data_IF_742497461053
#
_entry.id   IF_742497461053
#
_cell.length_a   1.000
_cell.length_b   1.000
_cell.length_c   1.000
_cell.angle_alpha   90.00
_cell.angle_beta   90.00
_cell.angle_gamma   90.00
#
_symmetry.space_group_name_H-M   'P 1'
#
loop_
_entity.id
_entity.type
_entity.pdbx_description
1 polymer ?
#
# COMPACT_ATOMS: atom_id res chain seq x y z
N UNK A 1 -0.86 33.10 8.84
CA UNK A 1 -2.40 33.29 8.15
C UNK A 1 -2.30 32.62 6.88
N UNK A 2 -3.42 31.62 7.07
CA UNK A 2 -3.52 30.39 5.74
C UNK A 2 -5.33 30.99 6.02
N UNK A 3 -5.36 31.60 4.27
CA UNK A 3 -7.16 31.66 4.30
C UNK A 3 -7.72 30.11 4.04
N UNK A 4 -8.27 30.30 5.00
CA UNK A 4 -9.95 29.32 5.32
C UNK A 4 -10.71 30.23 3.93
N UNK A 5 -10.58 29.23 2.83
CA UNK A 5 -11.83 29.52 1.71
C UNK A 5 -12.88 29.13 1.99
N UNK A 6 -13.72 29.54 2.50
CA UNK A 6 -15.07 29.66 2.93
C UNK A 6 -15.74 28.75 1.29
N UNK A 7 -16.20 27.33 1.20
CA UNK A 7 -16.80 26.60 0.55
C UNK A 7 -18.35 27.19 0.62
N UNK A 8 -19.06 27.85 0.93
CA UNK A 8 -20.40 28.29 0.98
C UNK A 8 -21.54 28.90 -0.10
N UNK A 9 -20.89 28.15 -1.24
CA UNK A 9 -21.57 28.19 -2.15
C UNK A 9 -22.60 27.38 -2.61
N UNK A 10 -24.32 27.86 -2.85
CA UNK A 10 -24.95 27.05 -3.67
C UNK A 10 -24.78 26.12 -4.44
N UNK A 11 -24.62 24.71 -4.17
CA UNK A 11 -24.75 23.31 -5.01
C UNK A 11 -25.05 23.92 -6.53
N UNK A 12 -24.41 23.38 -7.14
CA UNK A 12 -25.17 23.18 -8.98
C UNK A 12 -26.69 22.75 -8.73
N UNK A 13 -26.85 21.50 -7.82
CA UNK A 13 -27.93 20.92 -8.01
C UNK A 13 -29.39 21.64 -7.11
N UNK A 14 -28.63 22.22 -6.01
CA UNK A 14 -29.43 23.23 -5.36
C UNK A 14 -29.54 24.19 -6.21
N UNK A 15 -28.99 24.75 -7.14
CA UNK A 15 -29.82 25.79 -7.55
C UNK A 15 -30.59 25.32 -8.63
N UNK A 16 -30.55 24.19 -9.09
CA UNK A 16 -31.52 23.53 -10.12
C UNK A 16 -32.50 23.00 -10.13
N UNK A 17 -32.63 22.60 -8.42
CA UNK A 17 -33.87 22.50 -7.84
C UNK A 17 -34.90 24.20 -7.06
N UNK A 18 -33.98 24.57 -7.05
CA UNK A 18 -34.36 26.22 -6.32
C UNK A 18 -35.09 26.97 -7.89
N UNK A 19 -34.48 26.51 -8.66
CA UNK A 19 -35.02 27.39 -10.55
C UNK A 19 -36.29 26.25 -10.55
N UNK A 20 -36.26 25.44 -10.50
CA UNK A 20 -37.31 24.22 -10.86
C UNK A 20 -38.52 24.65 -9.79
N UNK A 21 -38.10 24.82 -8.49
CA UNK A 21 -39.48 25.00 -7.66
C UNK A 21 -39.81 26.64 -7.59
N UNK A 22 -38.52 27.71 -8.22
CA UNK A 22 -39.34 28.87 -8.19
C UNK A 22 -40.07 28.98 -9.84
N UNK A 23 -39.80 28.50 -10.67
CA UNK A 23 -40.63 28.40 -11.74
C UNK A 23 -41.84 27.95 -11.65
N UNK A 24 -42.31 27.04 -10.99
CA UNK A 24 -42.96 25.97 -10.26
C UNK A 24 -44.53 26.70 -9.56
N UNK A 25 -43.81 27.40 -8.63
CA UNK A 25 -44.02 28.55 -7.96
C UNK A 25 -44.81 29.65 -8.43
N UNK A 26 -44.18 30.79 -9.49
CA UNK A 26 -44.38 31.47 -10.68
C UNK A 26 -45.55 30.98 -11.28
N UNK A 27 -45.64 30.01 -11.62
CA UNK A 27 -47.13 29.14 -12.44
C UNK A 27 -47.73 29.09 -11.85
N UNK A 28 -47.95 28.70 -10.29
CA UNK A 28 -49.32 28.75 -9.51
C UNK A 28 -49.44 30.26 -9.00
N UNK A 29 -48.96 31.25 -9.15
CA UNK A 29 -49.26 33.04 -9.08
C UNK A 29 -50.50 33.19 -9.44
N UNK A 30 -51.22 32.34 -10.13
CA UNK A 30 -52.63 33.30 -10.91
C UNK A 30 -53.51 32.99 -9.72
N UNK A 31 -53.17 31.99 -8.64
CA UNK A 31 -54.35 31.43 -7.75
C UNK A 31 -54.11 31.83 -6.22
N UNK A 32 -54.40 33.19 -5.53
CA UNK A 32 -54.15 33.19 -4.44
C UNK A 32 -55.16 32.11 -3.12
N UNK A 33 -54.62 31.17 -3.11
CA UNK A 33 -54.99 30.50 -1.90
C UNK A 33 -53.91 30.81 -0.51
N UNK A 34 -54.55 31.21 0.59
CA UNK A 34 -54.06 31.11 1.93
C UNK A 34 -53.29 30.50 2.64
N UNK A 35 -53.58 29.16 2.32
CA UNK A 35 -53.04 27.97 3.10
C UNK A 35 -51.77 27.06 1.98
N UNK A 36 -51.26 27.06 0.93
CA UNK A 36 -50.18 26.60 0.57
C UNK A 36 -49.02 27.38 0.32
N UNK A 37 -48.92 28.36 0.64
CA UNK A 37 -47.86 29.62 0.61
C UNK A 37 -46.98 29.23 1.63
N UNK A 38 -47.32 28.88 2.95
CA UNK A 38 -46.51 28.17 4.02
C UNK A 38 -45.58 27.21 3.97
N UNK A 39 -46.46 25.87 3.04
CA UNK A 39 -45.39 24.68 2.84
C UNK A 39 -45.00 25.18 1.49
N UNK A 40 -45.23 25.73 0.78
CA UNK A 40 -44.08 26.13 -0.46
C UNK A 40 -42.83 27.19 0.06
N UNK A 41 -43.01 27.97 0.89
CA UNK A 41 -42.15 28.80 1.37
C UNK A 41 -41.22 27.99 1.94
N UNK A 42 -41.72 27.20 2.98
CA UNK A 42 -40.98 25.84 4.09
C UNK A 42 -40.25 25.15 3.19
N UNK A 43 -40.34 24.96 1.98
CA UNK A 43 -40.09 23.93 0.66
C UNK A 43 -38.70 24.44 -0.14
N UNK A 44 -38.83 26.28 -0.39
CA UNK A 44 -37.93 26.57 -0.89
C UNK A 44 -36.90 27.35 0.45
N UNK A 45 -37.43 27.53 1.53
CA UNK A 45 -36.68 27.91 3.02
C UNK A 45 -35.89 26.26 2.94
N UNK A 46 -36.23 25.56 2.99
CA UNK A 46 -35.35 23.84 3.16
C UNK A 46 -34.45 23.77 1.75
N UNK A 47 -35.23 24.34 0.92
CA UNK A 47 -34.07 23.77 -0.42
C UNK A 47 -32.62 25.19 -0.56
N UNK A 48 -33.00 26.06 0.42
CA UNK A 48 -32.03 27.03 0.13
C UNK A 48 -31.43 26.62 1.77
N UNK A 49 -30.98 26.33 2.57
CA UNK A 49 -30.58 26.14 3.54
C UNK A 49 -29.64 24.93 2.99
N UNK A 50 -28.08 25.67 3.47
CA UNK A 50 -27.11 24.37 2.80
C UNK A 50 -27.59 23.21 3.48
N UNK A 51 -27.25 21.95 2.99
CA UNK A 51 -27.71 20.64 3.66
C UNK A 51 -26.33 20.60 4.87
N UNK A 52 -26.34 20.53 5.99
CA UNK A 52 -25.25 20.41 6.82
C UNK A 52 -23.81 19.63 6.38
N UNK A 53 -22.81 20.33 6.20
CA UNK A 53 -21.52 19.52 6.18
C UNK A 53 -21.68 18.48 7.12
N UNK A 54 -21.50 17.38 6.96
CA UNK A 54 -20.80 16.27 8.01
C UNK A 54 -19.94 15.85 7.58
N UNK A 55 -18.59 15.52 8.81
CA UNK A 55 -17.56 14.90 8.90
C UNK A 55 -17.69 13.19 9.12
N UNK A 56 -17.73 12.62 8.24
CA UNK A 56 -17.32 10.88 8.64
C UNK A 56 -16.27 10.50 8.24
N UNK A 57 -16.12 9.34 9.07
CA UNK A 57 -14.65 8.83 9.22
C UNK A 57 -15.17 7.59 8.42
N UNK A 58 -14.09 7.50 7.38
CA UNK A 58 -13.85 6.10 6.27
C UNK A 58 -12.65 5.28 6.59
N UNK A 59 -12.48 4.50 5.58
CA UNK A 59 -10.86 3.84 5.36
C UNK A 59 -10.46 3.87 4.07
N UNK A 60 -9.53 3.89 4.03
CA UNK A 60 -8.46 3.58 2.48
C UNK A 60 -8.96 2.87 2.07
N UNK A 61 -9.46 2.87 0.40
CA UNK A 61 -10.16 1.43 -0.24
C UNK A 61 -9.10 1.46 -1.27
N UNK A 62 -7.47 1.38 -1.16
CA UNK A 62 -6.43 0.89 -1.81
C UNK A 62 -5.80 0.00 -1.31
N UNK A 63 -5.49 -1.27 -2.32
CA UNK A 63 -4.94 -2.29 -1.93
C UNK A 63 -3.29 -1.91 -1.53
N UNK A 64 -2.72 -1.47 -0.67
CA UNK A 64 -1.87 -0.93 -0.31
C UNK A 64 -1.41 -1.79 0.91
N UNK A 65 -2.50 -2.27 2.04
CA UNK A 65 -2.47 -2.78 3.36
C UNK A 65 -2.90 -2.26 4.61
N UNK A 66 -2.39 -0.56 4.00
CA UNK A 66 -2.21 0.58 5.49
C UNK A 66 -3.80 1.01 6.22
N UNK A 67 -4.66 0.26 5.07
CA UNK A 67 -6.09 1.18 5.56
C UNK A 67 -6.20 1.96 5.80
N UNK A 68 -5.69 3.83 5.75
CA UNK A 68 -5.44 4.55 6.03
C UNK A 68 -6.70 5.08 6.50
N UNK A 69 -6.86 5.84 7.61
CA UNK A 69 -8.21 6.60 8.51
C UNK A 69 -8.43 7.90 7.15
N UNK A 70 -9.52 7.93 6.63
CA UNK A 70 -10.09 9.30 5.88
C UNK A 70 -11.75 10.02 6.62
N UNK A 71 -11.01 11.15 6.57
CA UNK A 71 -12.63 11.97 7.48
C UNK A 71 -13.09 12.76 5.69
N UNK A 72 -14.13 12.03 5.51
CA UNK A 72 -14.63 12.27 4.06
C UNK A 72 -15.60 13.92 4.36
N UNK A 73 -16.01 14.46 4.03
CA UNK A 73 -16.76 15.48 4.16
C UNK A 73 -17.77 15.49 3.30
N UNK A 74 -19.02 15.58 3.39
CA UNK A 74 -20.59 15.09 2.66
C UNK A 74 -21.34 16.31 2.69
N UNK A 75 -21.65 16.47 2.12
CA UNK A 75 -22.80 17.63 1.75
C UNK A 75 -23.63 17.06 0.74
N UNK A 76 -25.16 17.04 0.79
CA UNK A 76 -26.13 16.50 0.03
C UNK A 76 -25.61 15.26 -0.64
N UNK A 77 -25.68 14.30 0.30
CA UNK A 77 -25.01 13.15 0.37
C UNK A 77 -24.14 12.43 -0.83
N UNK A 78 -22.87 13.31 -1.20
CA UNK A 78 -21.74 13.53 -1.68
C UNK A 78 -20.59 13.69 -1.17
N UNK A 79 -19.52 13.13 -1.47
CA UNK A 79 -18.20 13.09 -0.68
C UNK A 79 -17.83 13.95 -1.19
N UNK A 80 -17.58 15.48 -1.12
CA UNK A 80 -17.14 16.46 -1.97
C UNK A 80 -15.42 17.16 -1.54
N UNK A 81 -15.09 16.26 -0.55
CA UNK A 81 -13.73 16.57 0.29
C UNK A 81 -13.23 15.60 0.60
N UNK A 82 -11.70 15.28 1.04
CA UNK A 82 -11.46 14.05 1.74
C UNK A 82 -10.33 14.62 2.12
N UNK A 83 -10.18 14.38 3.55
CA UNK A 83 -8.61 14.66 4.61
C UNK A 83 -8.32 13.24 5.27
N UNK A 84 -6.94 13.50 5.29
CA UNK A 84 -6.15 12.41 5.86
C UNK A 84 -6.70 12.33 7.83
N UNK A 85 -6.20 11.39 8.16
CA UNK A 85 -6.16 11.60 9.54
C UNK A 85 -5.11 12.63 10.15
N UNK A 86 -5.94 13.58 10.94
CA UNK A 86 -5.28 15.29 11.63
C UNK A 86 -5.46 15.13 12.74
N UNK A 87 -5.84 14.01 13.89
CA UNK A 87 -6.11 13.88 14.83
C UNK A 87 -4.84 12.96 15.72
N UNK A 88 -4.46 13.86 16.81
CA UNK A 88 -2.94 13.33 17.75
C UNK A 88 -1.95 13.56 17.40
N UNK A 89 -1.03 13.24 17.66
CA UNK A 89 0.61 14.25 17.61
C UNK A 89 0.99 12.79 16.49
N UNK A 90 2.37 13.58 15.87
CA UNK A 90 3.65 12.51 15.28
C UNK A 90 4.12 12.04 15.97
N UNK A 91 3.90 11.19 17.06
CA UNK A 91 4.63 10.25 17.58
C UNK A 91 4.91 8.90 17.47
N UNK A 92 6.37 8.55 16.89
CA UNK A 92 6.93 7.14 16.91
C UNK A 92 6.15 6.28 17.94
N UNK A 93 5.34 5.53 16.82
CA UNK A 93 4.15 4.01 17.48
C UNK A 93 2.93 4.52 18.20
N UNK A 94 2.19 5.51 17.65
CA UNK A 94 1.23 6.51 18.10
C UNK A 94 1.30 7.61 17.18
N UNK A 95 1.44 7.37 15.84
CA UNK A 95 1.55 8.77 14.95
C UNK A 95 0.24 8.61 14.66
N UNK A 96 -0.07 10.07 13.75
CA UNK A 96 -1.36 9.78 12.36
C UNK A 96 -1.15 9.04 11.64
N UNK A 97 -2.05 8.21 11.27
CA UNK A 97 -2.59 7.32 10.22
C UNK A 97 -2.44 8.27 8.84
N UNK A 98 -1.79 9.54 8.28
CA UNK A 98 -1.63 9.76 7.27
C UNK A 98 -1.87 9.28 5.71
N UNK A 99 -2.98 9.28 4.93
CA UNK A 99 -3.46 8.83 3.58
C UNK A 99 -2.73 9.85 3.19
N UNK A 100 -1.46 8.65 1.87
CA UNK A 100 -1.37 9.15 0.46
C UNK A 100 -2.19 9.78 -0.60
N UNK A 101 -1.72 10.59 -1.73
CA UNK A 101 -2.41 10.74 -2.11
C UNK A 101 -3.44 9.70 -3.30
N UNK A 102 -3.27 8.73 -3.25
CA UNK A 102 -4.74 7.36 -3.48
C UNK A 102 -5.22 7.45 -2.60
N UNK A 103 -5.14 7.50 -1.16
CA UNK A 103 -6.17 7.85 -0.39
C UNK A 103 -7.02 8.97 -0.47
N UNK A 104 -6.55 10.21 -0.67
CA UNK A 104 -7.28 11.51 -0.75
C UNK A 104 -7.61 11.39 -1.96
N UNK A 105 -7.49 11.45 -2.78
CA UNK A 105 -8.16 11.39 -4.52
C UNK A 105 -9.25 10.34 -4.39
N UNK A 106 -9.79 9.38 -2.95
CA UNK A 106 -10.61 8.23 -3.29
C UNK A 106 -11.80 8.57 -3.42
N UNK A 107 -12.59 10.04 -3.30
CA UNK A 107 -13.90 10.60 -4.02
C UNK A 107 -13.90 10.82 -5.18
N UNK A 108 -12.83 10.98 -6.19
CA UNK A 108 -13.13 10.25 -7.74
C UNK A 108 -13.34 9.04 -8.26
N UNK A 109 -13.15 8.34 -7.27
CA UNK A 109 -13.60 6.71 -7.66
C UNK A 109 -15.36 7.00 -6.55
N UNK A 110 -15.52 7.30 -6.25
CA UNK A 110 -16.86 7.25 -4.96
C UNK A 110 -17.25 7.76 -6.08
N UNK A 111 -17.34 8.98 -6.42
CA UNK A 111 -18.33 9.80 -7.50
C UNK A 111 -18.45 10.05 -8.79
N UNK A 112 -17.28 8.65 -9.52
CA UNK A 112 -17.17 8.66 -10.92
C UNK A 112 -18.50 8.25 -11.39
N UNK A 113 -18.58 8.95 -12.99
CA UNK A 113 -19.73 9.16 -13.63
C UNK A 113 -20.29 7.19 -14.13
N UNK A 114 -18.82 7.10 -14.41
CA UNK A 114 -19.07 5.33 -14.85
C UNK A 114 -19.06 4.75 -13.78
N UNK A 115 -19.29 5.07 -12.36
CA UNK A 115 -19.54 4.26 -11.09
C UNK A 115 -20.46 3.64 -11.83
N UNK A 116 -20.53 1.82 -11.35
CA UNK A 116 -21.36 1.16 -11.72
C UNK A 116 -22.71 0.78 -10.34
N UNK A 117 -23.32 1.41 -10.53
CA UNK A 117 -24.68 1.70 -9.74
C UNK A 117 -25.89 1.15 -9.31
N UNK A 118 -25.90 -0.26 -10.89
CA UNK A 118 -27.29 -1.04 -10.99
C UNK A 118 -26.97 -2.31 -11.32
N UNK A 119 -27.13 -3.02 -10.61
CA UNK A 119 -27.33 -4.44 -11.37
C UNK A 119 -27.23 -4.43 -12.74
N UNK A 120 -26.33 -5.11 -13.70
CA UNK A 120 -26.68 -5.19 -15.04
C UNK A 120 -26.51 -6.66 -15.76
N UNK A 121 -27.48 -6.38 -17.09
CA UNK A 121 -27.69 -8.37 -17.28
C UNK A 121 -27.08 -7.98 -18.95
N UNK A 122 -26.40 -9.16 -18.87
CA UNK A 122 -25.57 -9.38 -20.64
C UNK A 122 -26.73 -9.59 -21.79
N UNK A 123 -27.09 -8.29 -22.63
CA UNK A 123 -28.48 -8.98 -23.44
C UNK A 123 -27.86 -9.32 -25.09
N UNK A 124 -26.42 -9.66 -25.38
CA UNK A 124 -26.04 -9.89 -26.31
C UNK A 124 -24.74 -10.79 -26.54
N UNK A 125 -23.90 -11.33 -27.14
CA UNK A 125 -23.01 -12.45 -27.11
C UNK A 125 -21.74 -11.79 -25.94
N UNK A 126 -21.12 -13.15 -25.69
CA UNK A 126 -20.35 -12.59 -24.62
C UNK A 126 -19.08 -11.64 -25.36
N UNK A 127 -18.38 -10.91 -24.91
CA UNK A 127 -17.82 -10.41 -25.49
C UNK A 127 -18.21 -8.70 -26.36
N UNK A 128 -19.57 -8.55 -26.30
CA UNK A 128 -20.23 -7.53 -27.20
C UNK A 128 -20.12 -6.81 -26.49
N UNK A 129 -20.65 -6.30 -24.93
CA UNK A 129 -20.56 -5.47 -23.65
C UNK A 129 -21.72 -4.71 -23.91
N UNK A 130 -23.05 -5.56 -24.85
CA UNK A 130 -24.34 -5.12 -24.51
C UNK A 130 -24.80 -5.60 -23.46
N UNK A 131 -25.41 -4.67 -22.61
CA UNK A 131 -26.24 -4.72 -21.40
C UNK A 131 -27.17 -4.03 -20.99
N UNK A 132 -27.96 -4.33 -20.14
CA UNK A 132 -29.57 -3.90 -19.77
C UNK A 132 -29.62 -3.88 -18.48
N UNK A 133 -29.67 -2.68 -17.91
CA UNK A 133 -30.50 -2.61 -16.24
C UNK A 133 -31.45 -3.27 -15.39
N UNK A 134 -31.25 -4.11 -14.87
CA UNK A 134 -31.86 -4.71 -14.29
C UNK A 134 -32.62 -4.59 -12.70
N UNK A 135 -33.89 -5.36 -11.96
CA UNK A 135 -33.59 -5.06 -10.78
C UNK A 135 -32.98 -5.82 -9.77
N UNK A 136 -32.37 -5.94 -8.60
CA UNK A 136 -32.00 -6.57 -7.41
C UNK A 136 -32.66 -8.19 -7.63
N UNK A 137 -33.61 -7.84 -7.57
CA UNK A 137 -34.57 -9.14 -7.40
C UNK A 137 -34.38 -10.42 -8.10
N UNK A 138 -33.96 -9.62 -9.66
CA UNK A 138 -33.80 -10.51 -11.12
C UNK A 138 -32.60 -10.97 -10.96
N UNK A 139 -31.81 -10.01 -10.89
CA UNK A 139 -30.40 -10.31 -10.39
C UNK A 139 -29.80 -11.34 -9.77
N UNK A 140 -30.68 -11.34 -8.24
CA UNK A 140 -30.48 -12.58 -7.59
C UNK A 140 -30.76 -14.22 -7.64
N UNK A 141 -32.22 -13.68 -8.79
CA UNK A 141 -32.55 -15.13 -8.80
C UNK A 141 -32.10 -15.60 -10.01
N UNK A 142 -32.13 -14.34 -10.98
CA UNK A 142 -31.08 -15.06 -12.41
C UNK A 142 -30.05 -16.05 -11.98
N UNK A 143 -29.09 -15.40 -11.19
CA UNK A 143 -27.75 -16.11 -9.95
C UNK A 143 -28.06 -16.99 -9.91
N UNK A 144 -28.94 -17.28 -9.11
CA UNK A 144 -29.40 -18.22 -8.05
C UNK A 144 -30.29 -19.61 -8.57
N UNK A 145 -30.72 -19.65 -10.10
CA UNK A 145 -31.18 -20.79 -10.78
C UNK A 145 -30.21 -21.12 -11.45
N UNK A 146 -29.46 -19.95 -11.95
CA UNK A 146 -28.15 -20.41 -12.73
C UNK A 146 -26.93 -21.28 -11.96
N UNK A 147 -26.73 -21.30 -10.49
CA UNK A 147 -26.02 -21.53 -9.66
C UNK A 147 -27.02 -23.25 -9.61
N UNK A 148 -28.10 -23.57 -9.27
CA UNK A 148 -28.72 -24.22 -8.82
C UNK A 148 -28.99 -25.03 -10.21
N UNK A 149 -29.10 -24.80 -11.06
CA UNK A 149 -28.79 -25.49 -12.59
C UNK A 149 -27.46 -25.92 -12.88
N UNK A 150 -26.16 -25.39 -12.30
CA UNK A 150 -24.72 -25.96 -13.01
C UNK A 150 -24.50 -26.87 -11.98
N UNK A 151 -25.17 -26.69 -10.42
CA UNK A 151 -24.82 -27.67 -9.37
C UNK A 151 -25.45 -28.94 -9.90
N UNK A 152 -27.07 -28.89 -9.76
CA UNK A 152 -27.73 -29.62 -10.54
C UNK A 152 -26.85 -30.81 -11.64
N UNK A 153 -26.93 -30.04 -12.28
CA UNK A 153 -25.73 -30.98 -13.68
C UNK A 153 -24.58 -31.47 -13.75
N UNK A 154 -23.57 -30.93 -13.36
CA UNK A 154 -22.29 -30.97 -12.89
C UNK A 154 -21.74 -30.98 -11.95
N UNK A 155 -22.14 -30.82 -10.52
CA UNK A 155 -21.92 -30.92 -9.25
C UNK A 155 -21.22 -29.47 -8.81
N UNK A 156 -20.65 -29.40 -7.76
CA UNK A 156 -20.23 -28.25 -6.90
C UNK A 156 -18.81 -27.75 -7.27
N UNK A 157 -17.94 -28.53 -7.81
CA UNK A 157 -16.57 -28.34 -8.36
C UNK A 157 -16.69 -27.61 -10.25
N UNK A 158 -18.29 -27.58 -10.05
CA UNK A 158 -18.18 -26.67 -11.58
C UNK A 158 -17.98 -25.42 -11.23
N UNK A 159 -18.28 -24.60 -10.13
CA UNK A 159 -18.74 -23.11 -9.43
C UNK A 159 -17.05 -22.63 -8.95
N UNK A 160 -16.74 -22.14 -9.47
CA UNK A 160 -15.41 -21.30 -9.40
C UNK A 160 -15.52 -20.48 -8.84
N UNK A 161 -14.68 -20.15 -7.69
CA UNK A 161 -14.62 -18.45 -6.96
C UNK A 161 -13.26 -18.44 -6.91
N UNK A 162 -13.13 -17.16 -7.81
CA UNK A 162 -12.04 -16.39 -8.77
C UNK A 162 -10.93 -15.74 -7.72
N UNK A 163 -9.93 -16.00 -7.58
CA UNK A 163 -8.92 -14.94 -6.88
C UNK A 163 -9.38 -13.79 -7.03
N UNK A 164 -9.34 -13.16 -6.02
CA UNK A 164 -9.58 -11.69 -5.96
C UNK A 164 -8.56 -11.16 -4.85
N UNK A 165 -8.27 -10.09 -4.84
CA UNK A 165 -7.36 -9.24 -3.89
C UNK A 165 -8.08 -7.82 -3.96
N UNK A 166 -7.22 -7.23 -2.84
CA UNK A 166 -7.95 -5.35 -2.68
C UNK A 166 -9.48 -5.43 -1.77
N UNK A 167 -10.17 -4.55 -2.23
CA UNK A 167 -11.51 -4.03 -1.57
C UNK A 167 -11.92 -5.17 -0.73
N UNK A 168 -12.16 -6.57 -1.58
CA UNK A 168 -12.86 -7.48 -0.98
C UNK A 168 -12.84 -8.09 0.58
N UNK A 169 -11.53 -7.62 0.62
CA UNK A 169 -11.19 -7.70 1.95
C UNK A 169 -11.19 -6.86 2.88
N UNK A 170 -11.60 -5.53 2.79
CA UNK A 170 -12.10 -4.92 4.03
C UNK A 170 -13.22 -3.97 4.02
N UNK A 171 -14.32 -4.26 3.02
CA UNK A 171 -15.62 -4.14 3.49
C UNK A 171 -16.49 -5.46 3.84
N UNK A 172 -16.18 -6.50 3.41
CA UNK A 172 -16.96 -7.59 3.83
C UNK A 172 -15.58 -8.98 4.42
N UNK A 173 -15.59 -8.95 5.55
CA UNK A 173 -14.41 -9.63 6.63
C UNK A 173 -13.23 -10.48 5.47
N UNK A 174 -12.03 -9.96 5.79
CA UNK A 174 -11.12 -11.12 5.44
C UNK A 174 -10.64 -10.95 4.07
N UNK A 175 -9.66 -10.62 3.89
CA UNK A 175 -9.08 -10.54 2.25
C UNK A 175 -8.25 -12.00 1.84
N UNK A 176 -9.49 -13.04 1.91
CA UNK A 176 -9.14 -14.41 1.09
C UNK A 176 -10.42 -14.42 0.67
N UNK A 177 -10.35 -14.95 -0.62
CA UNK A 177 -11.42 -16.15 -1.33
C UNK A 177 -12.02 -16.87 -0.35
N UNK A 178 -10.80 -17.46 0.10
CA UNK A 178 -11.27 -18.56 1.25
C UNK A 178 -11.75 -18.44 1.91
N UNK A 179 -12.03 -17.13 2.80
CA UNK A 179 -12.46 -16.33 3.95
C UNK A 179 -13.00 -16.17 3.63
N UNK A 180 -13.64 -15.79 2.37
CA UNK A 180 -15.00 -14.49 2.40
C UNK A 180 -16.38 -15.15 2.94
N UNK A 181 -17.49 -14.22 2.83
CA UNK A 181 -19.50 -14.51 3.10
C UNK A 181 -19.39 -15.55 1.83
N UNK A 182 -18.83 -15.39 0.39
CA UNK A 182 -19.14 -16.31 -0.42
C UNK A 182 -18.72 -17.42 -0.59
N UNK A 183 -17.41 -17.15 0.04
CA UNK A 183 -16.83 -18.85 0.17
C UNK A 183 -17.48 -19.67 1.29
N UNK A 184 -18.00 -18.97 2.13
CA UNK A 184 -18.65 -19.38 3.30
C UNK A 184 -20.37 -19.96 2.82
N UNK A 185 -20.54 -19.16 2.07
CA UNK A 185 -21.95 -19.74 1.58
C UNK A 185 -21.82 -20.92 1.04
N UNK A 186 -21.00 -20.51 -0.11
CA UNK A 186 -20.78 -22.23 -1.50
C UNK A 186 -20.17 -23.54 -0.05
N UNK A 187 -19.54 -23.33 0.86
CA UNK A 187 -19.03 -24.47 1.81
C UNK A 187 -20.71 -25.02 2.58
N UNK A 188 -21.35 -24.19 2.85
CA UNK A 188 -22.53 -24.77 3.33
C UNK A 188 -23.24 -24.92 2.23
N UNK A 189 -23.51 -25.01 0.97
CA UNK A 189 -24.24 -24.96 -0.72
C UNK A 189 -23.61 -26.31 -1.08
N UNK A 190 -22.46 -27.21 -0.46
CA UNK A 190 -21.68 -28.70 -0.75
C UNK A 190 -20.38 -28.28 -1.35
N UNK A 191 -20.04 -27.26 -1.12
CA UNK A 191 -18.51 -26.45 -1.58
C UNK A 191 -18.46 -25.79 -3.07
N UNK A 192 -17.15 -26.44 -3.72
CA UNK A 192 -16.76 -24.95 -4.59
C UNK A 192 -15.71 -25.23 -5.31
N UNK A 193 -15.22 -25.53 -6.52
CA UNK A 193 -13.86 -24.90 -7.39
C UNK A 193 -13.23 -24.23 -7.13
N UNK A 194 -12.17 -24.69 -5.82
CA UNK A 194 -11.25 -23.26 -5.29
C UNK A 194 -9.98 -22.89 -6.31
N UNK A 195 -9.22 -21.97 -5.36
CA UNK A 195 -8.23 -21.80 -6.12
C UNK A 195 -6.58 -21.81 -5.66
N UNK A 196 -5.26 -22.43 -6.27
CA UNK A 196 -4.48 -22.21 -5.80
C UNK A 196 -3.47 -20.52 -5.32
N UNK A 197 -2.57 -20.79 -4.83
CA UNK A 197 -1.42 -19.37 -4.36
C UNK A 197 -2.27 -18.27 -4.97
N UNK A 198 -1.51 -17.75 -4.92
CA UNK A 198 -1.59 -15.93 -5.08
C UNK A 198 -0.66 -15.08 -6.31
N UNK A 199 -0.99 -14.41 -6.64
CA UNK A 199 0.25 -13.50 -7.88
C UNK A 199 1.33 -12.97 -6.86
N UNK A 200 1.11 -12.68 -5.50
CA UNK A 200 1.62 -12.02 -4.70
C UNK A 200 2.49 -12.35 -3.94
N UNK A 201 1.97 -13.57 -3.28
CA UNK A 201 2.45 -14.27 -1.79
C UNK A 201 2.87 -16.14 -2.10
N UNK A 202 2.59 -16.29 -3.13
CA UNK A 202 2.91 -17.79 -3.25
C UNK A 202 3.93 -18.35 -2.95
N UNK A 203 4.83 -17.76 -3.45
CA UNK A 203 6.44 -18.19 -3.26
C UNK A 203 6.47 -18.11 -1.68
N UNK A 204 6.25 -16.89 -0.75
CA UNK A 204 6.48 -16.67 0.25
C UNK A 204 6.02 -17.31 1.60
N UNK A 205 4.26 -17.84 1.31
CA UNK A 205 3.51 -18.39 1.52
C UNK A 205 3.87 -20.46 1.52
N UNK A 206 4.37 -20.49 0.76
CA UNK A 206 4.99 -22.00 0.22
C UNK A 206 6.61 -21.75 1.53
N UNK A 207 7.31 -21.11 1.06
CA UNK A 207 8.81 -21.30 1.58
C UNK A 207 8.82 -20.89 3.20
N UNK A 208 8.06 -20.32 3.85
CA UNK A 208 8.25 -19.57 5.00
C UNK A 208 8.13 -20.73 6.31
N UNK A 209 6.82 -20.99 6.10
CA UNK A 209 6.60 -22.71 6.96
C UNK A 209 7.67 -23.72 6.98
N UNK A 210 8.19 -23.88 5.59
CA UNK A 210 9.43 -24.91 6.02
C UNK A 210 10.40 -24.25 6.55
N UNK A 211 10.71 -22.81 7.02
CA UNK A 211 11.99 -22.65 7.30
C UNK A 211 11.86 -22.01 8.62
N UNK A 212 10.63 -21.44 9.13
CA UNK A 212 9.96 -21.10 10.41
C UNK A 212 9.35 -21.46 11.14
N UNK A 213 8.44 -22.58 10.56
CA UNK A 213 7.73 -23.41 11.06
C UNK A 213 6.15 -22.29 11.01
N UNK A 214 6.15 -21.22 10.87
CA UNK A 214 4.85 -20.02 10.47
C UNK A 214 5.39 -18.91 9.18
N UNK A 215 4.36 -18.14 9.00
CA UNK A 215 4.96 -17.05 7.98
C UNK A 215 5.25 -15.50 9.13
N UNK A 216 5.13 -15.94 10.04
CA UNK A 216 5.72 -14.73 11.17
C UNK A 216 6.48 -13.75 10.65
N UNK A 217 6.92 -12.85 11.53
CA UNK A 217 8.09 -11.87 11.02
C UNK A 217 7.80 -10.36 11.90
N UNK A 218 9.18 -10.15 12.22
CA UNK A 218 8.98 -8.65 12.97
C UNK A 218 8.11 -7.46 12.32
N UNK A 219 7.89 -6.47 13.18
CA UNK A 219 6.80 -5.26 11.97
C UNK A 219 8.40 -4.57 12.20
N UNK A 220 8.08 -3.81 11.11
CA UNK A 220 9.03 -2.90 10.35
C UNK A 220 9.83 -1.78 11.05
N UNK A 221 9.07 -1.19 12.52
CA UNK A 221 9.25 -1.01 13.55
C UNK A 221 10.24 -1.58 14.60
N UNK A 222 10.56 -2.70 14.37
CA UNK A 222 11.89 -3.41 15.32
C UNK A 222 13.26 -2.98 13.99
N UNK A 223 13.60 -2.22 13.27
CA UNK A 223 14.18 -1.91 12.50
C UNK A 223 14.89 -0.39 13.81
N UNK A 224 14.72 0.15 14.86
CA UNK A 224 14.87 0.74 15.54
C UNK A 224 16.02 -0.23 16.61
N UNK A 225 16.00 -1.40 16.78
CA UNK A 225 16.46 -2.30 17.10
C UNK A 225 18.17 -3.38 16.59
N UNK A 226 18.33 -2.78 14.66
CA UNK A 226 18.91 -3.08 14.04
C UNK A 226 20.31 -2.23 13.74
N UNK A 227 21.05 -2.68 12.91
CA UNK A 227 22.50 -1.68 12.49
C UNK A 227 22.34 -2.16 11.08
N UNK A 228 21.49 -2.88 10.73
CA UNK A 228 22.01 -3.21 8.78
C UNK A 228 20.27 -3.51 8.48
N UNK A 229 19.78 -2.48 7.39
CA UNK A 229 18.79 -3.24 6.74
C UNK A 229 19.56 -3.61 5.33
N UNK A 230 18.59 -4.64 4.92
CA UNK A 230 18.84 -4.94 3.50
C UNK A 230 17.30 -4.97 2.74
N UNK A 231 17.28 -4.77 1.76
CA UNK A 231 16.07 -4.53 1.20
C UNK A 231 15.89 -5.13 -0.64
N UNK A 232 15.56 -6.30 -0.57
CA UNK A 232 15.66 -7.28 -1.84
C UNK A 232 14.28 -6.63 -2.14
N UNK A 233 14.22 -6.01 -3.32
CA UNK A 233 13.37 -5.34 -3.96
C UNK A 233 11.51 -4.73 -3.41
N UNK A 234 12.07 -4.29 -2.16
CA UNK A 234 11.36 -3.82 -1.48
C UNK A 234 11.19 -2.50 -1.57
N UNK A 235 10.04 -1.91 -2.29
CA UNK A 235 9.53 -0.62 -2.37
C UNK A 235 8.42 0.30 -1.90
N UNK A 236 8.47 0.54 -0.17
CA UNK A 236 7.30 1.13 0.28
C UNK A 236 7.31 2.50 0.12
N UNK A 237 8.50 3.12 -0.46
CA UNK A 237 7.84 4.53 -0.72
C UNK A 237 7.50 4.99 -2.36
N UNK A 238 7.36 3.81 -3.04
CA UNK A 238 6.18 3.94 -3.85
C UNK A 238 4.64 3.39 -3.58
N UNK A 239 4.88 2.04 -3.27
CA UNK A 239 3.91 0.65 -2.99
C UNK A 239 3.23 1.05 -2.24
N UNK A 240 3.55 2.01 -0.86
CA UNK A 240 2.82 2.42 0.42
C UNK A 240 3.35 3.58 1.40
N UNK A 241 3.33 4.39 0.49
CA UNK A 241 3.54 6.08 0.84
C UNK A 241 2.93 6.51 1.90
N UNK A 242 1.74 5.66 2.61
CA UNK A 242 0.57 6.52 4.06
C UNK A 242 1.58 6.66 5.19
N UNK A 243 1.48 7.36 5.85
CA UNK A 243 1.80 7.51 7.38
C UNK A 243 1.59 6.22 7.85
N UNK A 244 0.35 5.60 8.04
CA UNK A 244 0.14 4.32 8.75
C UNK A 244 0.98 3.07 8.27
N UNK A 245 1.95 3.29 7.60
CA UNK A 245 2.65 2.92 6.37
C UNK A 245 3.82 1.88 7.16
N UNK A 246 4.83 1.24 6.04
CA UNK A 246 5.60 0.63 5.94
C UNK A 246 6.64 1.85 6.18
N UNK A 247 6.38 2.96 4.94
CA UNK A 247 7.79 4.09 5.17
C UNK A 247 8.29 4.87 5.46
N UNK A 248 6.99 5.81 6.77
CA UNK A 248 7.02 5.90 7.95
C UNK A 248 7.77 4.99 9.15
N UNK A 249 7.67 4.37 9.13
CA UNK A 249 8.65 3.19 10.03
C UNK A 249 9.91 2.84 9.64
N UNK A 250 9.89 2.64 8.38
CA UNK A 250 11.19 2.50 7.43
C UNK A 250 11.85 3.72 8.27
N UNK A 251 11.63 4.77 7.63
CA UNK A 251 12.64 5.86 7.76
C UNK A 251 12.88 6.46 9.64
N UNK A 252 11.47 6.46 10.25
CA UNK A 252 11.69 6.95 12.00
C UNK A 252 12.72 5.46 12.62
N UNK A 253 12.59 4.57 12.36
CA UNK A 253 13.09 3.42 13.12
C UNK A 253 14.31 3.50 12.42
N UNK A 254 15.21 3.82 11.08
CA UNK A 254 16.20 3.30 10.85
C UNK A 254 16.93 5.14 11.55
N UNK A 255 16.49 6.44 11.48
CA UNK A 255 16.84 7.40 11.82
C UNK A 255 17.53 7.24 13.66
N UNK A 256 16.75 6.47 14.58
CA UNK A 256 16.45 5.80 15.42
C UNK A 256 17.70 5.27 16.02
N UNK A 257 17.69 3.88 14.78
CA UNK A 257 18.84 3.14 14.74
C UNK A 257 20.21 3.49 14.68
N UNK A 258 20.01 4.83 13.70
CA UNK A 258 21.20 5.05 13.14
C UNK A 258 21.77 3.47 11.78
N UNK A 259 20.93 2.75 11.60
CA UNK A 259 21.11 1.51 10.89
C UNK A 259 21.26 1.85 9.26
N UNK A 260 22.78 1.26 9.03
CA UNK A 260 22.93 1.41 7.44
C UNK A 260 21.73 0.62 6.44
N UNK A 261 21.27 1.29 5.07
CA UNK A 261 20.44 0.39 4.32
C UNK A 261 21.26 0.12 3.53
N UNK A 262 21.11 -0.99 2.77
CA UNK A 262 21.37 -1.38 1.51
C UNK A 262 19.69 -1.53 0.71
N UNK A 263 19.70 -1.45 -0.36
CA UNK A 263 18.90 -1.41 -1.58
C UNK A 263 19.20 -2.20 -2.52
N UNK A 264 18.99 -3.40 -2.69
CA UNK A 264 19.61 -4.62 -3.57
C UNK A 264 18.12 -4.32 -4.59
N UNK A 265 17.64 -3.37 -5.82
CA UNK A 265 16.95 -3.73 -6.28
C UNK A 265 17.28 -3.17 -8.13
N UNK A 266 16.83 -3.89 -9.51
CA UNK A 266 17.04 -3.38 -10.85
C UNK A 266 16.57 -1.99 -11.09
N UNK A 267 16.06 -1.46 -10.55
CA UNK A 267 15.08 -0.05 -10.33
C UNK A 267 16.49 1.12 -9.28
N UNK A 268 16.56 2.34 -9.42
CA UNK A 268 16.61 3.37 -8.71
C UNK A 268 15.26 3.87 -8.36
N UNK A 269 14.66 3.68 -7.00
CA UNK A 269 13.17 3.85 -6.61
C UNK A 269 13.14 4.81 -5.56
N UNK A 270 12.15 5.39 -5.67
CA UNK A 270 11.74 6.73 -4.48
C UNK A 270 12.08 6.00 -3.29
N UNK A 271 12.43 4.96 -3.14
CA UNK A 271 13.05 4.18 -1.41
C UNK A 271 14.43 4.31 -1.53
N UNK A 272 15.22 4.33 -2.36
CA UNK A 272 15.93 4.30 -2.45
C UNK A 272 16.54 6.39 -2.52
N UNK A 273 16.49 6.89 -3.90
CA UNK A 273 16.54 8.26 -3.85
C UNK A 273 17.68 8.75 -3.04
N UNK A 274 18.41 8.56 -2.34
CA UNK A 274 19.63 9.05 -1.84
C UNK A 274 19.14 8.92 0.05
N UNK A 275 18.24 7.72 0.41
CA UNK A 275 18.38 7.40 1.82
C UNK A 275 19.41 6.18 1.98
N UNK A 276 19.16 5.38 1.17
CA UNK A 276 20.40 4.30 1.09
C UNK A 276 21.61 4.65 1.31
N UNK A 277 22.46 3.88 1.80
CA UNK A 277 23.57 4.06 1.92
C UNK A 277 24.72 3.74 1.05
N UNK A 278 23.76 2.30 0.32
CA UNK A 278 24.45 1.83 -0.83
C UNK A 278 23.23 1.17 -1.63
N UNK A 279 23.44 1.43 -2.81
CA UNK A 279 22.26 0.50 -3.82
C UNK A 279 23.02 -0.30 -4.90
N UNK A 280 22.41 -1.59 -4.98
CA UNK A 280 22.73 -2.69 -5.91
C UNK A 280 21.94 -3.10 -7.02
N UNK A 281 22.66 -2.26 -8.13
CA UNK A 281 21.63 -2.52 -9.60
C UNK A 281 21.28 -4.08 -10.18
N UNK A 282 20.62 -4.60 -9.37
CA UNK A 282 20.87 -6.01 -9.45
C UNK A 282 20.07 -6.92 -10.58
N UNK A 283 20.51 -7.66 -11.72
CA UNK A 283 19.92 -7.93 -13.30
C UNK A 283 18.76 -8.37 -12.70
N UNK A 284 17.81 -8.43 -12.85
CA UNK A 284 16.09 -9.10 -12.76
C UNK A 284 16.71 -10.44 -12.96
N UNK A 285 15.74 -11.37 -12.11
CA UNK A 285 15.94 -12.87 -12.17
C UNK A 285 17.60 -13.62 -11.21
N UNK A 286 18.53 -12.65 -10.98
CA UNK A 286 19.41 -12.99 -10.58
C UNK A 286 19.63 -12.79 -8.79
N UNK A 287 18.40 -12.90 -7.99
CA UNK A 287 18.25 -12.24 -6.40
C UNK A 287 18.78 -13.59 -5.80
N UNK A 288 18.43 -14.99 -6.59
CA UNK A 288 18.91 -16.39 -6.14
C UNK A 288 20.18 -16.49 -6.03
N UNK A 289 20.96 -16.19 -7.11
CA UNK A 289 22.04 -16.27 -7.12
C UNK A 289 22.98 -15.29 -6.37
N UNK A 290 22.66 -14.44 -5.83
CA UNK A 290 23.55 -13.16 -5.00
C UNK A 290 23.06 -13.85 -3.44
N UNK A 291 21.87 -14.46 -3.36
CA UNK A 291 21.80 -14.77 -1.80
C UNK A 291 22.80 -16.12 -1.95
N UNK A 292 22.82 -16.86 -2.78
CA UNK A 292 23.59 -17.97 -2.88
C UNK A 292 25.26 -17.68 -2.59
N UNK A 293 25.73 -16.98 -3.01
CA UNK A 293 26.67 -16.09 -2.88
C UNK A 293 27.14 -15.75 -1.39
N UNK A 294 25.85 -14.51 -0.99
CA UNK A 294 26.10 -14.14 0.49
C UNK A 294 26.29 -15.89 1.59
N UNK A 295 25.68 -16.23 1.35
CA UNK A 295 25.23 -17.41 1.80
C UNK A 295 26.81 -17.92 1.59
N UNK A 296 27.22 -18.44 0.67
CA UNK A 296 29.07 -18.71 0.95
C UNK A 296 29.59 -18.02 1.60
N UNK A 297 30.16 -17.04 1.20
CA UNK A 297 30.50 -15.84 2.29
C UNK A 297 30.41 -15.75 3.68
N UNK A 298 29.01 -15.45 3.97
CA UNK A 298 28.40 -16.07 5.79
C UNK A 298 29.33 -17.27 6.03
N UNK A 299 29.06 -18.31 5.13
CA UNK A 299 29.53 -19.94 5.71
C UNK A 299 30.90 -19.97 6.05
N UNK A 300 31.55 -19.78 5.05
CA UNK A 300 32.93 -19.37 4.91
C UNK A 300 33.95 -18.95 5.68
N UNK A 301 33.45 -17.51 5.90
CA UNK A 301 34.01 -16.46 6.47
C UNK A 301 33.91 -16.18 7.71
N UNK A 302 32.98 -16.45 8.37
CA UNK A 302 31.82 -16.31 9.54
C UNK A 302 31.93 -17.42 10.34
N UNK A 303 33.66 -18.05 11.39
CA UNK A 303 33.70 -19.75 11.36
C UNK A 303 33.80 -19.62 12.79
N UNK A 304 33.34 -18.82 13.98
CA UNK A 304 33.08 -19.21 15.09
C UNK A 304 32.16 -18.15 16.07
N UNK A 305 31.04 -17.99 16.12
CA UNK A 305 30.19 -17.74 16.88
C UNK A 305 28.35 -18.00 16.54
N UNK A 306 28.46 -19.60 16.30
CA UNK A 306 26.98 -19.74 16.45
C UNK A 306 26.35 -20.55 17.62
N UNK A 307 25.38 -20.62 17.82
CA UNK A 307 24.99 -21.74 18.71
C UNK A 307 24.77 -22.97 18.06
N UNK A 308 24.87 -24.23 18.70
CA UNK A 308 24.48 -25.61 18.21
C UNK A 308 23.35 -25.85 17.17
N UNK A 309 22.46 -25.36 17.14
CA UNK A 309 21.46 -25.50 15.64
C UNK A 309 21.53 -24.70 14.97
N UNK A 310 22.42 -24.02 14.18
CA UNK A 310 22.93 -23.60 13.17
C UNK A 310 24.08 -24.60 12.37
N UNK A 311 24.69 -25.62 13.13
CA UNK A 311 25.50 -26.48 12.60
C UNK A 311 25.66 -27.52 11.76
N UNK A 312 23.73 -27.99 11.61
CA UNK A 312 23.17 -29.11 10.56
C UNK A 312 23.33 -28.52 9.79
N UNK A 313 22.93 -27.75 9.03
CA UNK A 313 22.64 -26.72 8.13
C UNK A 313 23.58 -26.39 7.44
N UNK A 314 24.60 -25.77 7.84
CA UNK A 314 26.30 -25.27 7.75
C UNK A 314 26.60 -26.91 6.41
N UNK A 315 26.79 -27.43 7.15
CA UNK A 315 27.58 -28.85 6.70
C UNK A 315 27.05 -28.84 5.64
N UNK A 316 25.78 -29.11 5.13
CA UNK A 316 24.92 -29.41 4.17
C UNK A 316 24.46 -28.49 2.87
N UNK A 317 24.67 -27.44 3.42
CA UNK A 317 24.99 -26.15 2.82
C UNK A 317 26.29 -25.57 2.00
N UNK A 318 27.39 -26.09 3.00
CA UNK A 318 28.93 -26.08 2.49
C UNK A 318 28.78 -26.84 1.09
N UNK A 319 28.07 -28.20 1.04
CA UNK A 319 28.32 -29.31 0.40
C UNK A 319 27.31 -29.08 -1.00
N UNK A 320 26.56 -28.26 -0.79
CA UNK A 320 25.44 -27.83 -2.26
C UNK A 320 26.28 -26.45 -2.34
N UNK A 321 26.35 -25.82 -2.27
CA UNK A 321 28.03 -24.82 -2.12
C UNK A 321 28.64 -25.00 -3.34
N UNK A 322 29.84 -25.89 -2.43
CA UNK A 322 31.17 -26.68 -3.31
C UNK A 322 30.46 -27.32 -4.64
N UNK A 323 29.29 -27.81 -4.54
CA UNK A 323 28.62 -28.92 -5.70
C UNK A 323 28.46 -27.88 -6.90
N UNK A 324 27.74 -26.69 -6.86
CA UNK A 324 27.30 -25.74 -7.55
C UNK A 324 28.13 -25.15 -8.56
N UNK A 325 29.27 -25.39 -8.05
CA UNK A 325 30.38 -24.16 -9.30
C UNK A 325 30.47 -23.16 -9.59
N UNK A 326 29.69 -22.30 -8.15
CA UNK A 326 29.30 -20.79 -8.54
C UNK A 326 30.77 -19.99 -9.10
N UNK A 327 30.23 -19.52 -10.72
CA UNK A 327 31.53 -19.24 -10.95
C UNK A 327 32.19 -17.71 -10.61
N UNK A 328 33.18 -17.29 -9.97
CA UNK A 328 34.10 -16.92 -9.59
C UNK A 328 33.48 -15.40 -10.22
N UNK A 329 32.57 -15.09 -11.52
CA UNK A 329 32.06 -14.02 -12.09
C UNK A 329 31.23 -13.51 -11.94
N UNK A 330 30.14 -13.95 -10.72
CA UNK A 330 28.93 -13.47 -9.61
C UNK A 330 29.23 -13.37 -8.96
N UNK A 331 30.58 -12.68 -8.73
CA UNK A 331 31.17 -12.43 -7.16
C UNK A 331 31.97 -10.92 -7.65
N UNK A 332 31.52 -10.27 -8.89
CA UNK A 332 32.10 -8.93 -8.67
C UNK A 332 30.99 -7.62 -8.00
N UNK A 333 29.82 -8.14 -8.07
CA UNK A 333 29.09 -7.11 -6.49
C UNK A 333 29.52 -7.65 -5.26
N UNK A 334 30.18 -8.97 -5.16
CA UNK A 334 30.51 -9.07 -3.54
C UNK A 334 32.01 -8.39 -3.45
N UNK A 335 32.35 -7.81 -3.83
CA UNK A 335 33.79 -6.82 -3.40
C UNK A 335 32.51 -5.40 -2.81
N UNK A 336 31.73 -5.18 -2.58
CA UNK A 336 31.04 -4.51 -1.71
C UNK A 336 30.42 -5.19 -0.55
N UNK A 337 30.29 -6.69 -0.76
CA UNK A 337 29.75 -7.76 0.58
C UNK A 337 31.19 -7.44 1.62
N UNK A 338 32.25 -7.67 0.73
CA UNK A 338 33.55 -7.52 1.35
C UNK A 338 33.73 -6.36 2.47
N UNK A 339 33.01 -5.10 2.30
CA UNK A 339 33.11 -3.80 2.91
C UNK A 339 32.41 -3.80 4.09
N UNK A 340 30.66 -4.77 3.80
CA UNK A 340 29.91 -4.72 4.58
C UNK A 340 30.63 -5.49 5.67
N UNK A 341 31.30 -6.57 6.20
CA UNK A 341 31.74 -7.61 7.09
C UNK A 341 33.43 -6.86 7.36
N UNK A 342 34.20 -6.01 7.07
CA UNK A 342 35.79 -4.93 7.18
C UNK A 342 35.89 -4.52 7.82
N UNK A 343 34.88 -3.38 8.38
CA UNK A 343 34.80 -2.39 9.37
C UNK A 343 34.83 -2.53 10.93
N UNK A 344 34.80 -3.99 11.34
CA UNK A 344 35.12 -4.40 12.92
C UNK A 344 36.71 -4.39 12.76
N UNK A 345 36.87 -3.03 13.83
CA UNK A 345 38.48 -3.27 14.49
C UNK A 345 37.84 -4.54 15.97
N UNK A 346 38.63 -5.14 15.87
CA UNK A 346 37.79 -5.77 17.19
C UNK A 346 38.65 -5.34 18.68
N UNK A 347 37.55 -4.48 19.30
CA UNK A 347 37.86 -3.95 21.19
C UNK A 347 37.86 -5.52 21.58
N UNK A 348 39.53 -5.64 21.71
CA UNK A 348 39.76 -6.78 22.37
C UNK A 348 39.82 -6.69 24.26
N UNK A 349 38.48 -7.43 24.84
CA UNK A 349 39.09 -7.75 26.05
C UNK A 349 37.57 -6.73 27.14
N UNK A 350 36.87 -7.21 27.51
CA UNK A 350 36.20 -7.31 28.78
C UNK A 350 34.70 -7.99 28.37
N UNK A 351 34.47 -9.12 29.42
CA UNK A 351 33.34 -9.94 29.99
C UNK A 351 32.37 -9.31 29.77
N UNK A 352 30.94 -9.23 29.78
CA UNK A 352 29.76 -8.93 29.90
C UNK A 352 29.72 -9.02 31.38
N UNK A 353 29.36 -7.68 31.98
CA UNK A 353 27.62 -8.04 33.00
C UNK A 353 27.44 -6.55 33.27
N UNK A 354 26.42 -6.06 33.43
CA UNK A 354 25.16 -4.89 33.50
C UNK A 354 25.35 -3.44 33.89
N UNK A 355 24.90 -2.54 33.25
CA UNK A 355 24.32 -1.41 34.35
C UNK A 355 24.87 -0.22 34.35
N UNK A 356 24.50 0.76 34.24
CA UNK A 356 25.02 2.11 34.34
C UNK A 356 26.21 3.26 33.32
N UNK A 357 25.04 4.37 33.36
CA UNK A 357 25.95 5.31 32.50
C UNK A 357 26.95 5.63 32.87
N UNK A 358 28.17 6.62 31.71
CA UNK A 358 28.71 7.37 31.78
C UNK A 358 28.53 8.29 30.57
N UNK A 359 28.58 9.45 30.41
CA UNK A 359 28.94 10.02 29.31
C UNK A 359 30.33 10.74 29.40
N UNK A 360 31.10 11.01 28.25
CA UNK A 360 32.70 10.99 27.70
C UNK A 360 32.79 11.62 26.75
N UNK A 361 32.58 12.85 26.73
CA UNK A 361 32.93 14.03 25.27
C UNK A 361 34.45 13.51 25.31
N UNK A 362 34.96 13.11 23.92
CA UNK A 362 36.04 13.19 23.25
C UNK A 362 36.23 14.44 22.42
N UNK A 363 36.79 15.54 22.48
CA UNK A 363 37.44 16.43 21.71
C UNK A 363 38.16 15.79 20.62
N UNK A 364 37.95 16.32 19.35
CA UNK A 364 38.50 16.24 18.30
C UNK A 364 39.59 16.88 17.72
N UNK A 365 40.88 16.87 17.60
CA UNK A 365 41.79 18.10 17.11
C UNK A 365 41.21 18.48 16.21
N UNK A 366 41.52 19.84 15.27
CA UNK A 366 41.42 20.21 13.83
C UNK A 366 42.58 20.14 12.80
N UNK A 367 42.20 19.91 11.88
CA UNK A 367 43.12 20.17 10.89
C UNK A 367 42.87 19.25 9.48
N UNK A 368 41.83 19.91 8.90
CA UNK A 368 42.15 19.60 7.69
C UNK A 368 40.77 20.36 6.88
N UNK A 369 41.06 21.60 6.72
CA UNK A 369 40.18 22.46 6.01
C UNK A 369 40.29 22.47 4.34
N UNK A 370 39.18 22.13 3.63
CA UNK A 370 38.94 22.91 2.18
C UNK A 370 39.71 22.27 1.20
N UNK A 371 39.20 21.75 0.30
CA UNK A 371 38.81 21.43 -1.32
C UNK A 371 38.45 20.48 -2.19
N UNK A 372 36.50 21.09 -2.19
CA UNK A 372 35.95 20.21 -3.34
C UNK A 372 35.03 21.34 -3.91
N UNK A 373 35.64 21.74 -5.50
CA UNK A 373 34.96 22.25 -6.71
C UNK A 373 34.26 21.50 -7.10
N UNK A 374 32.84 22.28 -7.67
CA UNK A 374 32.21 21.12 -8.64
C UNK A 374 32.70 21.22 -10.11
N UNK A 375 33.10 20.24 -10.38
CA UNK A 375 33.51 19.70 -12.05
C UNK A 375 32.33 20.12 -12.72
N UNK A 376 32.34 21.35 -13.59
CA UNK A 376 31.66 21.51 -14.42
C UNK A 376 32.45 20.84 -16.08
N UNK A 377 31.37 19.71 -15.77
CA UNK A 377 31.69 19.65 -17.95
C UNK A 377 31.21 20.24 -18.81
N UNK A 378 31.58 21.23 -19.86
CA UNK A 378 31.56 21.79 -20.74
C UNK A 378 31.61 20.76 -22.19
N UNK A 379 30.51 20.72 -23.05
CA UNK A 379 30.68 20.14 -24.58
C UNK A 379 28.83 20.87 -24.81
N UNK A 380 28.89 21.83 -25.45
CA UNK A 380 29.27 21.40 -27.57
C UNK A 380 27.78 20.70 -27.27
N UNK A 381 26.43 21.76 -27.89
CA UNK A 381 26.49 22.86 -28.44
C UNK A 381 24.87 21.99 -29.64
N UNK A 382 23.71 22.04 -29.17
CA UNK A 382 22.84 22.37 -30.61
C UNK A 382 21.80 22.78 -30.22
N UNK A 383 21.30 23.77 -30.34
CA UNK A 383 20.41 24.72 -30.47
C UNK A 383 18.97 24.20 -30.98
N UNK A 384 18.19 23.61 -30.31
CA UNK A 384 16.77 23.42 -31.37
C UNK A 384 15.52 24.69 -30.89
N UNK A 385 14.87 25.20 -31.17
CA UNK A 385 14.21 26.83 -30.71
C UNK A 385 12.73 25.76 -31.01
N UNK A 386 12.07 25.39 -29.74
CA UNK A 386 10.71 25.08 -29.91
C UNK A 386 9.86 25.73 -29.54
N UNK A 387 8.76 26.65 -29.76
CA UNK A 387 8.11 28.03 -28.76
C UNK A 387 6.88 27.56 -28.72
N UNK A 388 6.10 28.24 -27.48
CA UNK A 388 5.04 27.49 -27.12
C UNK A 388 3.52 28.06 -28.20
N UNK A 389 2.95 27.23 -27.95
CA UNK A 389 1.49 27.15 -28.54
C UNK A 389 0.50 26.10 -27.55
#
# INVERSE_FOLDING_TARGET
>A
MSDVEHHGGISRRTLVKSTAIGSLALAAGGLSLPFGLKRAAAAVQNAVTPADDKVVWGACSVNCGSRCALRLHVRDDEVYWVETDNTGDDVYGNHQVRACLRGRSIRRRINHPDRLNYPMKRVGKRGEGKFERISWDEALNTITDSLKHVVEKYGNEAVYINYSSGIVGGNITRSSPYASLVARLMNCYGGFLSHYGTYSTAQIACAMPYTYGSNDGNSTSDIENTKLVVMFGNNPAETRMSGGGITYYLEQARERSNARMIVIDPRYTDTAAGREDEWIPIRPGTDAALVAGLAWVLINETSSTSPSSITIASATMKKRCRKARLPTAITKPIFSVRAMIKRRKPLSGRRASPAFLRTVSLSLPGKLARRNRPIFARAGGHSVRLTAS
#
